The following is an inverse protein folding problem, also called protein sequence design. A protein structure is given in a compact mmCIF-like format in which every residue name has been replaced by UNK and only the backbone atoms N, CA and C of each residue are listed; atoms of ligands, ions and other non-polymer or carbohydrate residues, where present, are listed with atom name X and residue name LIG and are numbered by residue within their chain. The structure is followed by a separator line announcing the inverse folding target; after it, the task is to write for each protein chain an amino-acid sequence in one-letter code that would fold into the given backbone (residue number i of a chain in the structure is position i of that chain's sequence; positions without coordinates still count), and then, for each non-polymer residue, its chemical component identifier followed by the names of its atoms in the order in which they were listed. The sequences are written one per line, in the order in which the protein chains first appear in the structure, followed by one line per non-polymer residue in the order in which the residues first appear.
data_IF_125992745260
#
_entry.id   IF_125992745260
#
_cell.length_a   1.000
_cell.length_b   1.000
_cell.length_c   1.000
_cell.angle_alpha   90.00
_cell.angle_beta   90.00
_cell.angle_gamma   90.00
#
_symmetry.space_group_name_H-M   'P 1'
#
loop_
_entity.id
_entity.type
_entity.pdbx_description
1 polymer ?
#
# COMPACT_ATOMS: atom_id res chain seq x y z
N UNK A 1 37.64 8.96 -46.23
CA UNK A 1 37.38 9.11 -44.81
C UNK A 1 36.05 9.77 -44.11
N UNK A 2 35.32 9.31 -43.94
CA UNK A 2 33.73 10.06 -43.18
C UNK A 2 33.49 9.84 -41.83
N UNK A 3 33.80 10.68 -40.82
CA UNK A 3 33.90 10.39 -39.42
C UNK A 3 32.44 9.95 -39.24
N UNK A 4 31.93 8.99 -38.72
CA UNK A 4 31.17 8.29 -37.98
C UNK A 4 30.69 9.15 -36.79
N UNK A 5 29.55 10.30 -36.60
CA UNK A 5 29.30 10.77 -35.21
C UNK A 5 28.35 10.40 -34.34
N UNK A 6 28.54 9.50 -33.89
CA UNK A 6 27.58 8.60 -32.73
C UNK A 6 27.06 9.55 -32.13
N UNK A 7 25.43 9.59 -31.83
CA UNK A 7 24.62 10.17 -31.01
C UNK A 7 25.12 10.29 -29.20
N UNK A 8 25.72 11.71 -28.72
CA UNK A 8 25.94 11.39 -27.34
C UNK A 8 24.21 11.40 -27.24
N UNK A 9 23.76 10.19 -26.64
CA UNK A 9 22.56 10.15 -25.93
C UNK A 9 22.97 11.09 -24.38
N UNK A 10 22.31 12.04 -24.15
CA UNK A 10 22.65 13.39 -23.48
C UNK A 10 21.31 12.66 -22.37
N UNK A 11 21.46 12.01 -21.22
CA UNK A 11 20.87 11.87 -20.53
C UNK A 11 19.71 13.05 -20.22
N UNK A 12 18.24 13.01 -20.31
CA UNK A 12 17.49 13.68 -19.93
C UNK A 12 17.36 14.15 -19.18
N UNK A 13 17.41 15.43 -18.05
CA UNK A 13 17.29 16.31 -17.23
C UNK A 13 16.78 15.52 -15.92
N UNK A 14 17.00 15.03 -14.85
CA UNK A 14 16.73 14.58 -13.53
C UNK A 14 15.00 15.01 -13.76
N UNK A 15 14.13 14.41 -13.43
CA UNK A 15 12.91 14.70 -13.14
C UNK A 15 12.28 15.82 -12.18
N UNK A 16 11.52 16.16 -11.82
CA UNK A 16 10.93 16.86 -10.56
C UNK A 16 11.23 16.00 -9.38
N UNK A 17 11.64 15.99 -8.67
CA UNK A 17 11.63 15.62 -6.85
C UNK A 17 11.07 16.17 -5.60
N UNK A 18 10.61 15.65 -5.05
CA UNK A 18 10.31 15.59 -4.09
C UNK A 18 10.58 14.40 -2.87
N UNK A 19 10.24 14.84 -1.37
CA UNK A 19 11.19 13.86 -0.79
C UNK A 19 10.00 13.79 0.68
N UNK A 20 10.43 12.37 1.60
CA UNK A 20 9.68 11.29 2.40
C UNK A 20 10.55 12.41 3.41
N UNK A 21 9.56 13.43 4.36
CA UNK A 21 10.50 13.93 5.21
C UNK A 21 10.06 12.66 6.64
N UNK A 22 9.33 12.06 6.49
CA UNK A 22 8.91 10.86 7.72
C UNK A 22 7.71 10.40 7.43
N UNK A 23 7.63 9.05 7.91
CA UNK A 23 6.73 8.00 7.83
C UNK A 23 6.12 7.80 9.39
N UNK A 24 5.07 7.38 9.17
CA UNK A 24 4.05 6.65 10.55
C UNK A 24 3.30 5.76 10.27
N UNK A 25 2.75 4.98 11.16
CA UNK A 25 2.22 3.23 10.64
C UNK A 25 1.29 3.32 12.13
N UNK A 26 0.13 2.83 11.71
CA UNK A 26 -0.82 2.02 12.78
C UNK A 26 -1.32 1.36 12.28
N UNK A 27 -1.15 0.37 13.26
CA UNK A 27 -1.45 -1.65 13.61
C UNK A 27 -2.85 -1.14 14.64
N UNK A 28 -4.21 -2.19 14.37
CA UNK A 28 -4.72 -2.07 15.79
C UNK A 28 -5.02 -3.17 16.62
N UNK A 29 -5.03 -3.15 18.06
CA UNK A 29 -4.64 -4.01 19.00
C UNK A 29 -3.51 -4.81 18.96
N UNK A 30 -3.65 -6.21 19.81
CA UNK A 30 -2.50 -6.92 19.37
C UNK A 30 -2.61 -7.42 18.56
N UNK A 31 -1.19 -8.13 17.86
CA UNK A 31 -1.39 -9.48 16.68
C UNK A 31 -2.10 -10.58 17.01
N UNK A 32 -3.23 -11.15 16.11
CA UNK A 32 -3.76 -12.23 15.90
C UNK A 32 -2.61 -13.54 15.27
N UNK A 33 -2.52 -14.24 15.83
CA UNK A 33 -1.71 -15.78 15.43
C UNK A 33 -2.45 -16.53 14.55
N UNK A 34 -2.23 -17.62 13.81
CA UNK A 34 -2.52 -18.55 13.46
C UNK A 34 -3.81 -19.40 13.85
N UNK A 35 -3.35 -19.87 15.30
CA UNK A 35 -4.10 -20.46 16.48
C UNK A 35 -5.08 -19.73 16.81
N UNK A 36 -5.17 -18.28 17.16
CA UNK A 36 -6.53 -17.77 17.38
C UNK A 36 -7.15 -17.44 16.88
N UNK A 37 -6.93 -17.57 14.89
CA UNK A 37 -8.04 -17.34 13.75
C UNK A 37 -8.26 -18.90 13.87
N UNK A 38 -7.45 -19.66 14.22
CA UNK A 38 -8.16 -21.56 14.28
C UNK A 38 -9.08 -21.77 15.07
N UNK A 39 -8.74 -21.28 16.33
CA UNK A 39 -9.55 -20.80 17.70
C UNK A 39 -11.10 -20.57 17.29
N UNK A 40 -11.28 -19.06 16.79
CA UNK A 40 -12.43 -18.11 16.78
C UNK A 40 -12.90 -18.44 15.49
N UNK A 41 -12.30 -18.98 14.74
CA UNK A 41 -13.17 -19.15 12.86
C UNK A 41 -13.01 -20.86 12.61
N UNK A 42 -12.71 -21.83 13.59
CA UNK A 42 -12.49 -22.78 12.61
C UNK A 42 -11.57 -23.68 11.54
N UNK A 43 -10.96 -22.22 10.95
CA UNK A 43 -10.03 -22.54 10.11
C UNK A 43 -8.64 -23.34 10.53
N UNK A 44 -8.24 -23.94 9.31
CA UNK A 44 -7.03 -25.22 9.77
C UNK A 44 -5.16 -24.46 9.76
N UNK A 45 -5.01 -24.24 10.87
CA UNK A 45 -3.26 -23.32 11.04
C UNK A 45 -2.74 -24.10 10.29
N UNK A 46 -2.34 -25.45 9.98
CA UNK A 46 -1.06 -25.58 9.54
C UNK A 46 -1.15 -25.17 7.85
N UNK A 47 -3.03 -25.37 7.44
CA UNK A 47 -2.92 -24.90 6.06
C UNK A 47 -2.38 -23.36 5.50
N UNK A 48 -3.00 -22.48 6.61
CA UNK A 48 -2.36 -21.39 6.79
C UNK A 48 -0.82 -21.30 6.74
N UNK A 49 -0.22 -21.64 7.64
CA UNK A 49 1.14 -21.76 7.54
C UNK A 49 1.73 -22.21 6.20
N UNK A 50 1.30 -23.29 5.61
CA UNK A 50 2.22 -23.58 4.61
C UNK A 50 1.62 -22.86 3.46
N UNK A 51 0.25 -22.83 3.41
CA UNK A 51 -0.54 -22.13 1.87
C UNK A 51 -0.11 -20.67 1.39
N UNK A 52 -0.50 -19.90 3.11
CA UNK A 52 -0.56 -18.12 2.69
C UNK A 52 0.73 -17.75 3.19
N UNK A 53 1.40 -18.60 4.37
CA UNK A 53 2.45 -18.09 5.29
C UNK A 53 2.37 -16.90 5.43
N UNK A 54 1.41 -16.30 6.65
CA UNK A 54 1.34 -15.18 7.42
C UNK A 54 0.88 -15.79 8.56
N UNK A 55 1.58 -15.38 9.66
CA UNK A 55 1.93 -15.67 10.56
C UNK A 55 0.81 -14.99 11.74
N UNK A 56 1.27 -13.62 11.82
CA UNK A 56 -0.15 -12.60 12.52
C UNK A 56 -0.48 -11.90 11.04
N UNK A 57 -1.78 -11.29 12.15
CA UNK A 57 -2.47 -9.97 11.53
C UNK A 57 -2.96 -9.12 12.82
N UNK A 58 -3.03 -8.06 12.06
CA UNK A 58 -4.05 -6.98 12.94
C UNK A 58 -5.66 -6.90 12.57
N UNK A 59 -6.51 -6.76 13.53
CA UNK A 59 -8.23 -6.50 12.68
C UNK A 59 -8.46 -5.34 14.00
N UNK A 60 -9.48 -4.37 13.26
CA UNK A 60 -9.77 -3.71 13.60
C UNK A 60 -11.28 -3.42 14.87
N UNK A 61 -11.49 -4.98 14.66
CA UNK A 61 -12.41 -5.39 15.38
C UNK A 61 -12.36 -6.93 15.91
N UNK A 62 -13.03 -7.09 17.15
CA UNK A 62 -13.11 -8.04 17.83
C UNK A 62 -13.46 -9.18 17.75
N UNK A 63 -12.79 -10.43 17.09
CA UNK A 63 -13.52 -11.62 16.25
C UNK A 63 -13.99 -12.46 16.68
N UNK A 64 -14.51 -12.08 18.26
CA UNK A 64 -15.20 -13.29 18.71
C UNK A 64 -16.16 -12.37 19.49
N UNK A 65 -16.37 -11.28 19.12
CA UNK A 65 -17.82 -10.13 19.36
C UNK A 65 -18.45 -9.78 18.48
N UNK A 66 -17.61 -9.97 17.03
CA UNK A 66 -17.81 -8.78 16.55
C UNK A 66 -17.80 -7.15 16.39
N UNK A 67 -17.83 -6.53 17.96
CA UNK A 67 -17.39 -5.21 18.10
C UNK A 67 -16.26 -4.50 17.51
N UNK A 68 -16.74 -2.84 16.72
CA UNK A 68 -15.76 -2.18 16.18
C UNK A 68 -15.08 -2.11 16.95
N UNK A 69 -13.69 -1.87 17.36
CA UNK A 69 -12.44 -0.72 18.01
C UNK A 69 -12.20 0.30 17.43
N UNK A 70 -12.12 0.16 16.26
CA UNK A 70 -11.41 1.19 15.42
C UNK A 70 -11.81 1.33 14.18
N UNK A 71 -12.01 3.21 13.91
CA UNK A 71 -12.60 2.93 12.47
C UNK A 71 -11.60 3.34 11.64
N UNK A 72 -11.61 3.19 10.19
CA UNK A 72 -10.35 3.54 9.85
C UNK A 72 -9.71 4.99 9.53
N UNK A 73 -10.76 5.69 10.00
CA UNK A 73 -10.39 7.30 10.88
C UNK A 73 -9.60 6.93 11.60
N UNK A 74 -10.02 6.63 12.42
CA UNK A 74 -8.68 6.45 13.69
C UNK A 74 -7.40 5.79 13.52
N UNK A 75 -7.11 5.00 12.72
CA UNK A 75 -6.14 4.37 12.44
C UNK A 75 -5.11 5.34 11.56
N UNK A 76 -5.74 5.84 10.56
CA UNK A 76 -4.85 6.90 9.55
C UNK A 76 -5.25 8.09 10.30
N UNK A 77 -5.73 8.94 11.28
CA UNK A 77 -5.24 9.72 12.10
C UNK A 77 -4.22 9.79 12.86
N UNK A 78 -3.87 8.45 13.60
CA UNK A 78 -2.72 7.76 14.61
C UNK A 78 -1.63 7.54 13.28
N UNK A 79 -1.69 6.99 12.45
CA UNK A 79 -0.30 7.03 11.43
C UNK A 79 -0.22 8.45 11.19
N UNK A 80 -0.44 9.53 10.94
CA UNK A 80 -0.46 10.48 10.36
C UNK A 80 -0.05 11.43 11.16
N UNK A 81 -0.75 11.46 12.61
CA UNK A 81 -0.02 12.02 13.59
C UNK A 81 1.33 11.75 14.20
N UNK A 82 1.63 10.11 13.74
CA UNK A 82 3.33 9.81 14.07
C UNK A 82 4.06 10.41 13.00
N UNK A 83 3.40 10.88 12.18
CA UNK A 83 4.50 11.16 10.75
C UNK A 83 4.62 12.63 10.86
N UNK A 84 3.34 13.16 10.58
CA UNK A 84 3.53 14.93 11.64
C UNK A 84 4.58 14.98 12.57
N UNK A 85 4.54 14.30 13.56
CA UNK A 85 5.58 14.69 15.03
C UNK A 85 6.88 13.96 14.13
N UNK A 86 7.62 13.27 14.00
CA UNK A 86 8.50 12.80 13.18
C UNK A 86 8.99 13.71 12.07
N UNK A 87 8.12 14.24 11.18
CA UNK A 87 8.86 15.42 10.44
C UNK A 87 9.32 16.60 11.00
N UNK A 88 8.55 17.13 12.53
CA UNK A 88 9.13 18.24 12.89
C UNK A 88 8.41 19.55 12.27
N UNK A 89 6.91 19.13 11.69
CA UNK A 89 6.51 20.08 10.88
C UNK A 89 4.65 20.65 11.93
N UNK A 90 4.64 21.69 12.06
CA UNK A 90 3.36 22.23 12.94
C UNK A 90 2.37 21.84 12.02
N UNK A 91 1.07 21.36 12.37
CA UNK A 91 -0.21 21.35 11.55
C UNK A 91 -0.50 21.79 10.49
N UNK A 92 -0.44 23.21 11.03
CA UNK A 92 -0.40 24.88 10.14
C UNK A 92 0.41 25.04 8.69
N UNK A 93 1.92 23.81 8.78
CA UNK A 93 2.28 23.62 7.82
C UNK A 93 2.41 22.73 6.43
N UNK A 94 1.01 22.39 6.47
CA UNK A 94 0.50 21.23 5.94
C UNK A 94 -0.55 21.75 5.00
N UNK A 95 -0.08 22.11 3.70
CA UNK A 95 -1.00 22.55 2.32
C UNK A 95 -2.32 21.89 2.13
N UNK A 96 -1.90 20.34 2.16
CA UNK A 96 -2.86 19.26 1.47
C UNK A 96 -2.95 18.02 2.08
N UNK A 97 -4.07 16.97 1.99
CA UNK A 97 -3.86 15.84 2.58
C UNK A 97 -4.84 14.87 1.49
N UNK A 98 -3.85 13.91 0.92
CA UNK A 98 -4.62 12.62 -0.08
C UNK A 98 -4.18 11.51 0.68
N UNK A 99 -5.39 10.62 0.72
CA UNK A 99 -5.97 9.40 1.15
C UNK A 99 -6.19 8.23 0.34
N UNK A 100 -5.42 7.53 -0.16
CA UNK A 100 -5.49 5.61 -0.29
C UNK A 100 -6.58 5.15 0.38
N UNK A 101 -7.68 4.81 -0.06
CA UNK A 101 -8.18 3.34 0.29
C UNK A 101 -9.42 2.35 -0.26
N UNK A 102 -9.53 1.22 -0.49
CA UNK A 102 -10.46 0.43 -0.87
C UNK A 102 -11.39 0.46 0.12
N UNK A 103 -11.64 0.38 1.26
CA UNK A 103 -12.86 0.25 2.23
C UNK A 103 -13.16 1.62 3.21
N UNK A 104 -13.36 2.36 2.75
CA UNK A 104 -13.45 3.74 3.40
C UNK A 104 -14.80 3.54 4.54
N UNK A 105 -14.54 4.45 5.51
CA UNK A 105 -15.58 4.47 6.79
C UNK A 105 -17.32 4.43 6.24
N UNK A 106 -17.46 5.13 5.05
CA UNK A 106 -18.55 6.15 4.77
C UNK A 106 -18.34 6.20 3.05
N UNK A 107 -19.55 6.13 2.10
CA UNK A 107 -19.42 6.79 1.05
C UNK A 107 -19.42 8.51 0.89
N UNK A 108 -20.18 9.05 2.03
CA UNK A 108 -19.90 10.33 2.12
C UNK A 108 -20.31 10.29 4.03
N UNK A 109 -19.64 11.04 4.97
CA UNK A 109 -18.39 12.02 4.49
C UNK A 109 -17.34 10.72 4.03
N UNK A 110 -16.28 11.81 2.74
CA UNK A 110 -15.09 10.68 2.83
C UNK A 110 -14.34 10.81 4.14
N UNK A 111 -13.79 9.52 4.34
CA UNK A 111 -12.99 8.98 5.65
C UNK A 111 -11.93 10.41 5.64
N UNK A 112 -10.63 10.47 4.97
CA UNK A 112 -9.98 11.81 4.77
C UNK A 112 -10.54 12.92 5.61
N UNK A 113 -12.01 13.17 5.57
CA UNK A 113 -12.39 14.73 6.01
C UNK A 113 -12.79 14.44 7.50
N UNK A 114 -12.67 13.11 8.09
CA UNK A 114 -12.55 12.37 9.57
C UNK A 114 -11.48 13.17 10.05
N UNK A 115 -10.07 12.03 9.57
CA UNK A 115 -8.91 11.94 9.72
C UNK A 115 -8.66 13.64 9.84
N UNK A 116 -8.81 14.56 8.60
CA UNK A 116 -7.98 15.96 9.19
C UNK A 116 -8.89 16.44 10.23
N UNK A 117 -10.24 16.63 10.10
CA UNK A 117 -10.61 16.83 11.50
C UNK A 117 -9.93 16.50 13.30
N UNK A 118 -10.07 15.31 13.00
CA UNK A 118 -9.14 14.80 14.07
C UNK A 118 -8.04 15.28 14.31
N UNK A 119 -7.04 15.79 13.44
CA UNK A 119 -5.83 16.29 13.05
C UNK A 119 -5.59 17.86 13.51
N UNK A 120 -6.62 18.29 13.00
CA UNK A 120 -7.18 20.07 13.55
C UNK A 120 -6.31 20.52 12.91
N UNK A 121 -6.42 19.89 11.43
CA UNK A 121 -5.82 20.70 9.76
C UNK A 121 -7.53 21.37 9.46
N UNK A 122 -7.52 22.43 8.83
CA UNK A 122 -8.53 23.38 8.30
C UNK A 122 -8.11 23.85 7.37
N UNK A 123 -9.32 24.91 6.58
CA UNK A 123 -8.36 25.41 4.75
C UNK A 123 -7.73 24.45 3.91
N UNK A 124 -7.65 23.46 3.89
CA UNK A 124 -6.60 22.92 3.11
C UNK A 124 -7.23 21.57 2.20
N UNK A 125 -6.91 21.49 0.94
CA UNK A 125 -7.49 20.50 0.08
C UNK A 125 -7.03 18.79 0.72
N UNK A 126 -8.51 18.28 0.58
CA UNK A 126 -8.54 17.21 0.65
C UNK A 126 -8.71 16.31 -0.41
N UNK A 127 -8.33 14.93 -0.13
CA UNK A 127 -8.71 13.94 -1.47
C UNK A 127 -8.38 12.71 -0.96
N UNK A 128 -9.61 11.99 -1.43
CA UNK A 128 -9.47 10.62 -1.19
C UNK A 128 -9.66 9.68 -2.51
N UNK A 129 -8.91 8.83 -2.71
CA UNK A 129 -8.85 7.80 -3.83
C UNK A 129 -9.28 6.60 -3.94
N UNK A 130 -10.26 6.31 -4.17
CA UNK A 130 -10.96 4.98 -4.30
C UNK A 130 -9.99 3.93 -4.98
N UNK A 131 -9.15 3.15 -4.67
CA UNK A 131 -8.22 2.17 -5.45
C UNK A 131 -8.26 0.99 -3.83
N UNK A 132 -7.44 -0.09 -4.57
CA UNK A 132 -7.67 -1.36 -3.92
C UNK A 132 -5.69 -1.18 -3.58
N UNK A 133 -5.04 -2.06 -3.87
CA UNK A 133 -3.56 -2.20 -3.54
C UNK A 133 -2.73 -1.13 -3.73
N UNK A 134 -2.74 -0.45 -4.81
CA UNK A 134 -1.93 0.47 -5.66
C UNK A 134 -2.86 2.03 -4.78
N UNK A 135 -3.55 1.83 -4.62
CA UNK A 135 -4.20 3.49 -4.08
C UNK A 135 -2.84 4.12 -3.09
N UNK A 136 -2.26 3.58 -2.32
CA UNK A 136 -1.52 4.44 -1.57
C UNK A 136 -0.38 5.25 -2.32
N UNK A 137 -0.18 3.85 -3.66
CA UNK A 137 1.12 4.18 -4.21
C UNK A 137 0.32 5.14 -5.74
N UNK A 138 -1.06 5.58 -5.42
CA UNK A 138 -1.60 6.39 -6.38
C UNK A 138 -1.65 8.29 -5.58
N UNK A 139 -1.99 8.15 -4.51
CA UNK A 139 -1.81 8.87 -3.48
C UNK A 139 -0.39 9.27 -3.06
N UNK A 140 0.20 8.89 -3.22
CA UNK A 140 1.97 9.34 -3.61
C UNK A 140 2.31 9.83 -4.88
N UNK A 141 2.18 9.35 -5.48
CA UNK A 141 2.24 10.36 -7.07
C UNK A 141 1.72 11.62 -7.28
N UNK A 142 0.19 11.48 -6.28
CA UNK A 142 -0.63 12.71 -6.32
C UNK A 142 0.25 14.10 -5.58
N UNK A 143 0.75 13.49 -3.80
CA UNK A 143 1.08 14.60 -3.01
C UNK A 143 2.46 14.58 -4.16
N UNK A 144 3.36 13.61 -4.80
CA UNK A 144 4.46 13.98 -5.48
C UNK A 144 4.33 15.58 -6.29
N UNK A 145 3.10 15.03 -7.06
CA UNK A 145 2.97 16.28 -8.19
C UNK A 145 2.46 17.32 -7.66
N UNK A 146 1.54 17.70 -6.85
CA UNK A 146 1.35 18.74 -6.00
C UNK A 146 2.02 19.60 -5.53
N UNK A 147 3.29 18.72 -4.79
CA UNK A 147 4.72 20.03 -4.23
C UNK A 147 5.95 19.78 -5.29
N UNK A 148 5.99 18.69 -6.32
CA UNK A 148 6.71 19.56 -7.60
C UNK A 148 5.83 20.33 -8.54
N UNK A 149 4.69 20.66 -8.65
CA UNK A 149 4.16 21.54 -9.59
C UNK A 149 4.31 22.92 -8.78
N UNK A 150 4.79 23.12 -7.63
CA UNK A 150 5.28 24.32 -7.00
C UNK A 150 4.40 25.28 -6.42
N UNK A 151 3.14 24.36 -6.12
CA UNK A 151 1.94 25.03 -5.72
C UNK A 151 1.95 25.07 -4.36
N UNK A 152 2.60 23.84 -3.31
CA UNK A 152 2.33 23.18 -2.83
C UNK A 152 3.91 23.45 -2.10
N UNK A 153 4.07 23.25 -0.31
CA UNK A 153 5.33 22.78 -0.07
C UNK A 153 5.38 21.53 0.85
N UNK A 154 4.16 21.45 1.49
CA UNK A 154 4.65 19.99 2.48
C UNK A 154 2.84 19.10 2.21
N UNK A 155 2.69 18.17 2.50
CA UNK A 155 1.72 17.51 2.62
C UNK A 155 1.56 15.93 3.08
N UNK A 156 0.22 15.47 3.76
CA UNK A 156 0.29 14.38 4.12
C UNK A 156 -0.36 13.13 2.80
N UNK A 157 0.29 12.42 3.04
CA UNK A 157 0.12 11.39 2.32
C UNK A 157 -0.09 9.56 3.33
N UNK A 158 -1.25 9.23 2.82
CA UNK A 158 -2.18 8.26 3.82
C UNK A 158 -2.83 7.52 2.99
N UNK A 159 -2.29 6.43 3.13
CA UNK A 159 -3.14 4.43 3.13
C UNK A 159 -3.24 3.73 4.62
N UNK A 160 -4.53 3.23 4.15
CA UNK A 160 -5.07 2.64 4.97
C UNK A 160 -6.09 1.48 4.53
N UNK A 161 -6.03 0.87 5.13
CA UNK A 161 -7.39 -0.27 5.04
C UNK A 161 -8.25 -0.72 6.24
N UNK A 162 -9.33 -1.23 6.37
CA UNK A 162 -10.22 -1.89 7.15
C UNK A 162 -11.02 -3.38 6.70
N UNK A 163 -9.72 -4.15 6.52
CA UNK A 163 -10.73 -5.26 5.57
C UNK A 163 -11.64 -6.18 6.09
N UNK A 164 -11.45 -6.22 8.14
CA UNK A 164 -12.22 -6.52 8.67
C UNK A 164 -13.92 -7.02 8.51
N UNK A 165 -14.04 -5.70 8.10
CA UNK A 165 -15.33 -4.98 7.92
C UNK A 165 -16.14 -5.72 6.89
N UNK A 166 -15.41 -6.82 6.00
CA UNK A 166 -16.04 -7.52 5.27
C UNK A 166 -16.22 -8.82 5.37
N UNK A 167 -15.84 -9.20 7.04
CA UNK A 167 -15.56 -10.47 7.11
C UNK A 167 -17.04 -10.99 7.72
N UNK A 168 -17.54 -12.27 7.23
CA UNK A 168 -18.87 -12.21 8.17
C UNK A 168 -18.53 -13.43 8.87
N UNK A 169 -18.29 -13.02 10.50
CA UNK A 169 -17.73 -13.48 11.70
C UNK A 169 -18.84 -14.53 12.08
N UNK A 170 -20.20 -14.46 11.56
CA UNK A 170 -21.58 -15.28 11.68
C UNK A 170 -21.59 -16.93 11.23
N UNK A 171 -20.55 -16.59 9.58
CA UNK A 171 -20.19 -17.85 8.68
C UNK A 171 -19.93 -19.16 9.66
N UNK A 172 -20.77 -20.31 9.52
CA UNK A 172 -19.64 -21.56 9.86
C UNK A 172 -18.40 -21.61 8.79
N UNK A 173 -17.12 -21.27 9.03
CA UNK A 173 -16.21 -21.76 7.82
C UNK A 173 -15.68 -23.14 7.94
N UNK A 174 -16.28 -23.98 8.57
CA UNK A 174 -15.71 -25.96 9.36
C UNK A 174 -15.70 -26.36 7.73
N UNK A 175 -17.02 -26.07 6.82
CA UNK A 175 -17.06 -27.00 5.69
C UNK A 175 -17.10 -25.86 4.21
N UNK A 176 -16.23 -24.67 4.45
CA UNK A 176 -15.80 -23.36 3.60
C UNK A 176 -14.48 -23.78 2.40
N UNK A 177 -14.87 -24.24 1.18
CA UNK A 177 -13.53 -23.89 0.70
C UNK A 177 -12.79 -23.25 0.65
N UNK A 178 -11.58 -23.85 0.00
CA UNK A 178 -10.23 -22.69 0.61
C UNK A 178 -10.40 -21.86 0.01
N UNK A 179 -10.75 -21.23 -1.09
CA UNK A 179 -11.15 -20.18 -1.78
C UNK A 179 -11.77 -18.81 -1.36
N UNK A 180 -12.72 -19.90 -0.29
CA UNK A 180 -13.66 -18.75 0.76
C UNK A 180 -12.90 -18.24 2.32
N UNK A 181 -11.86 -19.09 2.63
CA UNK A 181 -10.93 -18.99 3.47
C UNK A 181 -9.95 -18.24 3.63
N UNK A 182 -9.33 -17.49 2.23
CA UNK A 182 -7.97 -17.18 1.86
C UNK A 182 -8.57 -15.75 2.43
N UNK A 183 -9.42 -15.03 2.02
CA UNK A 183 -10.02 -13.75 2.61
C UNK A 183 -9.92 -13.63 4.27
N UNK A 184 -10.40 -14.56 5.20
CA UNK A 184 -10.50 -14.44 6.56
C UNK A 184 -9.43 -13.97 7.23
N UNK A 185 -7.97 -15.32 6.38
CA UNK A 185 -6.73 -15.41 6.87
C UNK A 185 -5.60 -14.54 6.39
N UNK A 186 -5.63 -14.04 5.28
CA UNK A 186 -4.89 -13.24 4.78
C UNK A 186 -4.46 -11.92 4.72
N UNK A 187 -5.98 -11.26 4.94
CA UNK A 187 -5.66 -9.75 5.20
C UNK A 187 -5.93 -9.36 6.72
N UNK A 188 -5.59 -8.15 7.09
CA UNK A 188 -5.26 -7.75 8.27
C UNK A 188 -5.54 -5.87 7.94
N UNK A 189 -5.97 -5.30 9.52
CA UNK A 189 -6.49 -4.03 9.04
C UNK A 189 -4.75 -3.43 9.68
N UNK A 190 -4.74 -1.67 8.98
CA UNK A 190 -4.02 -0.77 9.37
C UNK A 190 -4.37 0.32 8.69
N UNK A 191 -3.36 1.47 9.00
CA UNK A 191 -2.76 2.81 8.27
C UNK A 191 -1.18 2.91 8.13
N UNK A 192 -0.96 3.60 7.15
CA UNK A 192 0.27 4.27 6.98
C UNK A 192 0.01 6.12 6.64
N UNK A 193 0.44 6.36 7.06
CA UNK A 193 1.20 8.20 5.99
C UNK A 193 2.86 8.33 6.14
N UNK A 194 2.96 9.29 5.20
CA UNK A 194 3.94 9.88 5.17
C UNK A 194 3.71 11.38 4.98
N UNK A 195 4.77 12.52 5.16
CA UNK A 195 4.73 13.86 4.75
C UNK A 195 5.99 13.78 3.76
N UNK A 196 5.26 14.32 3.04
CA UNK A 196 5.76 15.02 1.32
C UNK A 196 6.14 16.35 1.51
N UNK A 197 7.50 16.40 1.22
CA UNK A 197 7.99 17.92 0.99
C UNK A 197 8.85 18.32 -0.48
N UNK A 198 8.54 19.65 -0.74
CA UNK A 198 9.38 19.87 -2.03
C UNK A 198 10.56 19.91 -1.59
N UNK A 199 10.82 19.85 -0.31
CA UNK A 199 12.71 20.32 0.45
C UNK A 199 13.46 19.66 1.18
N UNK A 200 14.46 19.00 1.31
CA UNK A 200 14.70 17.83 1.80
C UNK A 200 14.30 18.01 3.29
N UNK A 201 13.51 17.03 4.35
CA UNK A 201 13.88 17.45 5.80
C UNK A 201 13.28 16.18 6.54
N UNK A 202 13.62 15.87 7.77
CA UNK A 202 13.52 14.75 8.70
C UNK A 202 14.64 14.07 7.79
N UNK A 203 13.80 12.12 7.32
CA UNK A 203 14.68 11.34 6.63
C UNK A 203 15.29 11.76 5.58
N UNK A 204 14.87 12.66 4.90
CA UNK A 204 15.77 13.34 3.50
C UNK A 204 15.66 12.48 2.19
N UNK A 205 14.90 11.72 2.36
CA UNK A 205 14.77 10.11 1.48
C UNK A 205 13.92 11.21 0.24
N UNK A 206 14.98 11.36 -1.00
CA UNK A 206 14.24 11.51 -2.09
C UNK A 206 13.21 10.64 -2.87
N UNK A 207 11.88 10.55 -3.13
CA UNK A 207 11.00 10.22 -4.22
C UNK A 207 11.63 10.94 -5.43
N UNK A 208 11.94 10.18 -6.28
CA UNK A 208 12.70 10.22 -7.64
C UNK A 208 11.63 10.28 -8.83
N UNK A 209 10.55 9.24 -8.54
CA UNK A 209 9.71 8.71 -9.59
C UNK A 209 8.72 8.04 -9.00
N UNK A 210 7.26 8.29 -9.16
CA UNK A 210 6.28 7.41 -8.72
C UNK A 210 5.38 7.05 -10.10
N UNK A 211 5.09 5.73 -10.79
CA UNK A 211 4.77 5.38 -11.51
C UNK A 211 2.86 4.49 -11.26
N UNK A 212 2.40 4.74 -12.33
CA UNK A 212 1.19 3.86 -12.15
C UNK A 212 0.43 4.08 -13.63
N UNK A 213 -0.05 2.81 -13.84
CA UNK A 213 -0.29 2.54 -15.05
C UNK A 213 -1.09 1.05 -14.99
N UNK A 214 -2.81 1.59 -15.39
CA UNK A 214 -3.91 1.05 -15.85
C UNK A 214 -3.73 0.22 -16.73
N UNK A 215 -3.71 -1.28 -16.70
CA UNK A 215 -3.55 -2.33 -17.66
C UNK A 215 -4.62 -3.07 -17.99
N UNK A 216 -5.89 -2.38 -17.11
CA UNK A 216 -7.12 -3.22 -17.35
C UNK A 216 -8.18 -3.34 -18.72
N UNK A 217 -7.69 -2.76 -19.34
CA UNK A 217 -8.29 -2.73 -20.95
C UNK A 217 -9.39 -3.59 -21.07
N UNK A 218 -10.17 -3.77 -21.34
CA UNK A 218 -11.18 -5.22 -21.86
C UNK A 218 -10.94 -6.46 -21.04
N UNK A 219 -9.89 -6.20 -19.97
CA UNK A 219 -10.05 -7.38 -19.09
C UNK A 219 -11.09 -7.74 -17.53
N UNK A 220 -11.49 -8.69 -17.26
CA UNK A 220 -12.18 -8.91 -16.32
C UNK A 220 -11.99 -8.39 -15.05
N UNK A 221 -12.32 -7.81 -14.11
CA UNK A 221 -11.73 -7.89 -12.57
C UNK A 221 -11.34 -9.15 -12.07
N UNK A 222 -10.13 -9.15 -11.58
CA UNK A 222 -9.68 -10.39 -10.80
C UNK A 222 -10.16 -10.17 -9.11
N UNK A 223 -10.53 -8.84 -8.56
CA UNK A 223 -11.00 -9.02 -7.54
C UNK A 223 -12.39 -7.75 -7.60
N UNK A 224 -13.34 -7.98 -6.64
CA UNK A 224 -14.69 -7.25 -6.60
C UNK A 224 -15.34 -7.15 -5.41
N UNK A 225 -15.17 -5.42 -4.60
CA UNK A 225 -15.46 -5.00 -3.40
C UNK A 225 -17.06 -4.31 -3.56
N UNK A 226 -18.27 -4.91 -3.24
CA UNK A 226 -19.40 -4.81 -3.36
C UNK A 226 -19.81 -3.65 -2.73
N UNK A 227 -20.00 -2.55 -2.60
CA UNK A 227 -20.92 -1.92 -1.59
C UNK A 227 -22.30 -1.54 -2.10
N UNK A 228 -23.32 -2.12 -1.36
CA UNK A 228 -24.39 -2.29 -1.69
C UNK A 228 -25.46 -1.08 -0.97
N UNK A 229 -26.30 -0.28 -1.98
CA UNK A 229 -26.80 0.66 -1.36
C UNK A 229 -28.28 -0.05 -0.93
N UNK A 230 -29.04 0.73 -0.43
CA UNK A 230 -30.19 0.55 0.09
C UNK A 230 -31.24 -0.35 -0.70
N UNK A 231 -31.96 -0.04 -1.97
CA UNK A 231 -32.32 -0.87 -2.79
C UNK A 231 -31.18 -2.08 -3.15
N UNK A 232 -30.56 -2.53 -3.32
CA UNK A 232 -29.97 -4.03 -3.24
C UNK A 232 -29.02 -4.62 -2.34
N UNK A 233 -29.38 -3.79 -1.00
CA UNK A 233 -29.40 -4.42 0.76
C UNK A 233 -29.67 -6.58 0.45
N UNK A 234 -30.54 -6.16 0.43
CA UNK A 234 -31.24 -7.96 0.11
C UNK A 234 -30.72 -8.88 -0.96
N UNK A 235 -29.82 -8.66 -2.05
CA UNK A 235 -29.57 -9.24 -3.18
C UNK A 235 -28.70 -10.34 -2.57
N UNK A 236 -28.85 -11.53 -3.33
CA UNK A 236 -28.02 -12.62 -2.60
C UNK A 236 -26.80 -12.18 -3.85
N UNK A 237 -25.94 -11.36 -3.19
CA UNK A 237 -24.76 -11.35 -4.05
C UNK A 237 -23.14 -11.87 -2.96
N UNK A 238 -22.54 -12.01 -2.97
CA UNK A 238 -21.43 -11.75 -2.67
C UNK A 238 -20.65 -10.58 -2.16
N UNK A 239 -20.41 -10.15 -0.97
CA UNK A 239 -19.70 -8.90 -1.09
C UNK A 239 -18.14 -8.73 -1.30
N UNK A 240 -17.44 -9.68 -1.35
CA UNK A 240 -15.85 -9.86 -2.16
C UNK A 240 -15.89 -10.97 -2.94
N UNK A 241 -15.41 -10.84 -4.26
CA UNK A 241 -15.23 -11.63 -5.28
C UNK A 241 -13.97 -11.90 -5.78
N UNK A 242 -13.57 -12.93 -5.64
CA UNK A 242 -11.61 -12.94 -6.23
C UNK A 242 -11.80 -14.13 -7.17
N UNK A 243 -10.95 -13.60 -8.38
CA UNK A 243 -10.27 -14.67 -9.62
C UNK A 243 -9.06 -15.06 -8.99
N UNK A 244 -8.73 -15.64 -7.94
CA UNK A 244 -7.67 -15.93 -7.32
C UNK A 244 -6.10 -16.63 -8.62
N UNK A 245 -6.86 -17.51 -9.34
CA UNK A 245 -6.19 -17.85 -10.73
C UNK A 245 -5.64 -16.68 -11.77
N UNK A 246 -6.28 -15.76 -11.91
CA UNK A 246 -6.11 -14.63 -13.03
C UNK A 246 -5.33 -13.70 -11.93
N UNK A 247 -5.35 -14.06 -10.58
CA UNK A 247 -4.54 -13.01 -9.74
C UNK A 247 -2.93 -13.76 -9.38
N UNK A 248 -2.77 -15.03 -9.24
CA UNK A 248 -1.73 -15.99 -9.20
C UNK A 248 -0.87 -15.12 -10.60
N UNK A 249 -1.16 -15.82 -11.61
CA UNK A 249 -1.15 -15.78 -13.18
C UNK A 249 -0.82 -14.07 -13.56
N UNK A 250 -1.58 -12.87 -13.00
CA UNK A 250 -1.07 -12.01 -13.42
C UNK A 250 -0.04 -10.86 -12.75
N UNK A 251 -0.29 -11.22 -11.35
CA UNK A 251 0.34 -10.13 -10.57
C UNK A 251 2.34 -10.14 -10.68
N UNK A 252 2.87 -11.73 -10.59
CA UNK A 252 4.07 -11.92 -10.55
C UNK A 252 4.25 -10.65 -11.73
N UNK A 253 3.69 -10.62 -13.14
CA UNK A 253 4.29 -10.54 -14.82
C UNK A 253 4.38 -8.93 -14.51
N UNK A 254 3.27 -8.75 -13.49
CA UNK A 254 2.38 -7.20 -13.34
C UNK A 254 3.56 -6.29 -12.82
N UNK A 255 4.40 -6.75 -11.95
CA UNK A 255 5.53 -6.75 -10.55
C UNK A 255 6.74 -6.56 -11.81
N UNK A 256 7.13 -7.30 -12.56
CA UNK A 256 8.01 -7.48 -13.21
C UNK A 256 8.37 -5.79 -14.39
N UNK A 257 7.14 -5.88 -15.14
CA UNK A 257 7.03 -5.01 -15.89
C UNK A 257 7.08 -3.60 -14.96
N UNK A 258 6.05 -3.44 -14.45
CA UNK A 258 6.86 -2.04 -14.01
C UNK A 258 8.21 -1.77 -12.85
N UNK A 259 8.30 -2.48 -12.50
CA UNK A 259 10.16 -2.47 -11.92
C UNK A 259 11.01 -2.23 -13.00
N UNK A 260 10.81 -2.85 -13.88
CA UNK A 260 11.68 -2.40 -15.22
C UNK A 260 11.05 -0.86 -16.00
N UNK A 261 10.25 -0.93 -15.85
CA UNK A 261 9.61 0.62 -16.46
C UNK A 261 10.43 1.81 -15.26
N UNK A 262 10.16 0.89 -14.08
CA UNK A 262 11.24 2.13 -12.62
C UNK A 262 12.38 2.81 -13.38
N UNK A 263 13.28 1.25 -13.84
CA UNK A 263 14.96 1.46 -13.54
C UNK A 263 14.49 2.11 -15.37
N UNK A 264 14.18 2.12 -16.46
CA UNK A 264 14.28 2.44 -17.34
C UNK A 264 14.10 4.30 -17.74
N UNK A 265 13.17 4.64 -16.82
CA UNK A 265 12.93 5.89 -16.39
C UNK A 265 13.69 6.51 -15.82
N UNK A 266 14.52 6.13 -14.85
CA UNK A 266 15.58 6.63 -13.62
C UNK A 266 16.84 6.35 -14.59
N UNK A 267 16.96 5.47 -15.99
CA UNK A 267 18.42 5.01 -16.09
C UNK A 267 19.39 4.33 -15.07
N UNK A 268 18.47 3.51 -14.43
CA UNK A 268 19.12 2.53 -12.88
C UNK A 268 19.29 1.25 -14.15
N UNK A 269 20.27 0.45 -13.49
CA UNK A 269 20.43 -0.89 -13.33
C UNK A 269 19.73 -1.79 -12.09
N UNK A 270 19.96 -2.68 -12.47
CA UNK A 270 19.73 -3.96 -11.19
C UNK A 270 20.48 -3.44 -10.21
N UNK A 271 21.60 -3.17 -10.44
CA UNK A 271 22.46 -3.08 -9.39
C UNK A 271 22.91 -2.18 -8.79
N UNK A 272 22.31 -1.13 -9.33
CA UNK A 272 22.19 -0.08 -8.36
C UNK A 272 20.85 0.09 -7.07
N UNK A 273 20.38 -1.09 -7.17
CA UNK A 273 19.28 -1.03 -6.48
C UNK A 273 19.78 -1.79 -5.16
N UNK A 274 19.50 -1.16 -3.70
CA UNK A 274 20.43 -1.57 -2.90
C UNK A 274 18.89 -2.27 -2.07
N UNK A 275 17.57 -2.29 -2.12
CA UNK A 275 16.79 -2.26 -1.69
C UNK A 275 15.12 -2.39 -2.49
N UNK A 276 14.41 -3.72 -1.78
CA UNK A 276 13.45 -4.28 -2.66
C UNK A 276 11.99 -3.90 -2.11
N UNK A 277 11.24 -3.32 -2.12
CA UNK A 277 9.81 -3.17 -1.62
C UNK A 277 8.49 -3.91 -2.25
N UNK A 278 9.06 -5.12 -2.50
CA UNK A 278 8.14 -6.22 -3.88
C UNK A 278 6.27 -6.08 -2.53
N UNK A 279 5.25 -6.53 -3.94
CA UNK A 279 3.72 -6.36 -3.76
C UNK A 279 3.75 -7.40 -2.45
N UNK A 280 2.92 -7.14 -1.70
CA UNK A 280 3.05 -8.05 -0.17
C UNK A 280 1.43 -8.75 -0.22
N UNK A 281 1.41 -9.75 -0.96
CA UNK A 281 0.13 -10.33 -0.76
C UNK A 281 -0.16 -11.07 -0.07
N UNK A 282 0.74 -12.53 0.73
CA UNK A 282 0.48 -13.07 1.13
C UNK A 282 2.30 -13.86 1.58
N UNK A 283 2.68 -14.15 2.65
CA UNK A 283 4.25 -14.29 2.65
C UNK A 283 4.90 -15.42 1.86
N UNK A 284 4.15 -16.25 1.25
CA UNK A 284 4.19 -17.02 0.35
C UNK A 284 4.45 -16.44 -1.20
N UNK A 285 3.56 -15.67 -1.66
CA UNK A 285 3.55 -14.98 -3.10
C UNK A 285 4.12 -13.91 -2.88
N UNK A 286 4.76 -13.05 -2.18
CA UNK A 286 5.67 -12.16 -1.89
C UNK A 286 6.67 -12.52 -2.34
N UNK A 287 7.16 -13.88 -1.42
CA UNK A 287 8.92 -14.93 -1.90
C UNK A 287 8.87 -14.72 -3.71
N UNK A 288 7.41 -15.37 -3.87
CA UNK A 288 8.05 -15.89 -5.29
C UNK A 288 7.34 -14.51 -6.49
N UNK A 289 7.13 -13.68 -6.30
CA UNK A 289 7.08 -12.64 -7.01
C UNK A 289 8.69 -11.72 -6.49
N UNK A 290 9.19 -11.65 -5.30
CA UNK A 290 10.79 -11.00 -5.32
C UNK A 290 11.83 -12.32 -6.29
N UNK A 291 11.90 -13.18 -5.98
CA UNK A 291 12.60 -14.25 -7.09
C UNK A 291 12.38 -13.97 -8.55
N UNK A 292 11.19 -13.50 -8.86
CA UNK A 292 10.77 -13.15 -10.52
C UNK A 292 11.21 -11.91 -10.39
N UNK A 293 11.37 -10.95 -9.74
CA UNK A 293 12.25 -9.52 -10.16
C UNK A 293 13.43 -9.52 -10.64
N UNK A 294 14.28 -10.16 -10.26
CA UNK A 294 15.76 -9.86 -11.19
C UNK A 294 16.70 -9.08 -10.37
N UNK A 295 16.70 -8.68 -9.08
CA UNK A 295 17.36 -8.49 -8.08
C UNK A 295 18.28 -8.66 -6.96
N UNK A 296 19.22 -9.84 -7.84
CA UNK A 296 19.48 -10.72 -6.11
C UNK A 296 19.95 -9.85 -5.37
N UNK A 297 20.86 -8.71 -5.62
CA UNK A 297 21.44 -8.41 -4.30
C UNK A 297 20.94 -7.00 -3.92
N UNK A 298 19.99 -6.83 -4.23
CA UNK A 298 18.71 -5.90 -3.60
C UNK A 298 17.97 -6.66 -1.95
N UNK A 299 18.28 -5.83 -0.72
CA UNK A 299 17.64 -6.83 0.20
C UNK A 299 16.16 -6.02 0.37
N UNK A 300 15.37 -7.19 0.03
CA UNK A 300 13.99 -7.28 0.48
C UNK A 300 13.47 -6.29 1.62
N UNK A 301 12.59 -5.69 1.88
CA UNK A 301 12.05 -5.35 2.80
C UNK A 301 10.26 -5.49 2.42
N UNK A 302 10.08 -6.57 3.56
CA UNK A 302 8.46 -7.36 3.35
C UNK A 302 8.36 -7.27 4.92
N UNK A 303 6.72 -7.08 5.20
CA UNK A 303 6.34 -7.12 6.49
C UNK A 303 4.90 -7.79 6.22
N UNK A 304 4.38 -8.50 5.05
CA UNK A 304 2.64 -9.33 5.29
C UNK A 304 2.89 -10.38 5.65
N UNK A 305 4.21 -10.99 6.32
CA UNK A 305 4.33 -12.26 6.84
C UNK A 305 3.78 -11.98 8.72
N UNK A 306 4.09 -10.95 9.19
CA UNK A 306 3.99 -10.34 10.55
C UNK A 306 2.67 -9.35 10.61
N UNK A 307 1.99 -9.37 9.47
CA UNK A 307 1.03 -7.57 9.83
C UNK A 307 -0.72 -8.28 8.93
N UNK A 308 0.09 -9.32 8.09
CA UNK A 308 -0.92 -9.62 6.99
C UNK A 308 -0.84 -8.41 5.80
N UNK A 309 -1.90 -8.79 5.13
CA UNK A 309 -2.22 -7.86 3.79
C UNK A 309 -2.81 -6.60 4.23
N UNK A 310 -2.11 -5.59 4.42
CA UNK A 310 -3.03 -4.04 4.76
C UNK A 310 -3.68 -3.58 3.83
N UNK A 311 -3.57 -4.34 2.60
CA UNK A 311 -4.01 -3.03 1.47
C UNK A 311 -3.23 -2.22 1.49
N UNK A 312 -3.90 -0.67 1.53
CA UNK A 312 -2.88 0.55 1.40
C UNK A 312 -2.16 1.00 2.33
N UNK A 313 -2.07 0.00 3.67
CA UNK A 313 -1.26 0.78 4.47
C UNK A 313 0.63 -0.02 4.06
N UNK A 314 0.18 -1.21 3.10
CA UNK A 314 1.46 -2.21 3.22
C UNK A 314 2.57 -1.30 2.60
N UNK A 315 2.44 -0.31 1.86
CA UNK A 315 3.52 1.13 1.33
C UNK A 315 4.14 1.47 1.93
N UNK A 316 3.51 2.12 3.22
CA UNK A 316 3.83 2.50 4.60
C UNK A 316 4.66 1.75 5.72
N UNK A 317 4.39 0.24 6.20
CA UNK A 317 4.62 -0.30 7.18
C UNK A 317 5.68 -0.60 6.23
N UNK A 318 6.56 -1.21 4.89
CA UNK A 318 7.81 -0.89 4.48
C UNK A 318 8.42 -0.11 4.71
N UNK A 319 7.62 0.51 4.00
CA UNK A 319 8.75 2.26 4.15
C UNK A 319 9.02 2.72 5.70
N UNK A 320 8.23 2.41 6.57
CA UNK A 320 8.80 2.48 8.01
C UNK A 320 10.37 1.13 8.26
N UNK A 321 10.08 -0.16 8.05
CA UNK A 321 10.72 -1.24 8.09
C UNK A 321 12.20 -0.26 6.82
N UNK A 322 12.00 0.37 6.25
CA UNK A 322 13.16 0.65 4.91
C UNK A 322 13.83 1.74 6.03
N UNK A 323 13.64 2.70 6.76
CA UNK A 323 14.05 3.70 7.27
C UNK A 323 15.05 3.15 7.90
N UNK A 324 14.83 2.23 9.00
CA UNK A 324 16.08 1.55 10.42
C UNK A 324 17.03 0.57 9.23
N UNK A 325 17.12 0.58 7.48
CA UNK A 325 17.74 0.21 7.63
C UNK A 325 18.83 0.73 6.05
N UNK A 326 18.40 2.16 5.38
CA UNK A 326 18.92 2.72 4.04
C UNK A 326 19.78 3.52 4.81
N UNK A 327 20.79 3.31 4.26
CA UNK A 327 22.21 4.87 4.82
C UNK A 327 22.16 5.64 3.15
N UNK A 328 23.00 6.27 3.78
CA UNK A 328 23.20 7.58 2.87
C UNK A 328 23.59 7.00 1.33
N UNK A 329 23.51 7.78 0.16
CA UNK A 329 23.30 7.22 -1.34
C UNK A 329 22.71 6.01 -1.47
N UNK A 330 22.32 5.18 -0.96
CA UNK A 330 21.81 3.58 -1.36
C UNK A 330 19.97 3.79 -1.53
N UNK A 331 19.62 3.18 -2.58
CA UNK A 331 18.64 3.32 -3.32
C UNK A 331 17.37 2.60 -3.15
N UNK A 332 15.94 2.64 -2.79
CA UNK A 332 15.37 1.59 -3.17
C UNK A 332 14.27 1.57 -4.03
N UNK A 333 13.45 0.44 -4.43
CA UNK A 333 12.25 0.38 -5.75
C UNK A 333 11.33 -0.30 -4.67
N UNK A 334 10.27 0.10 -5.02
CA UNK A 334 9.00 -0.54 -4.47
C UNK A 334 7.96 -0.17 -5.55
N UNK A 335 7.22 -1.60 -5.58
CA UNK A 335 6.31 -2.06 -6.66
C UNK A 335 5.16 -2.21 -5.57
N UNK A 336 4.04 -2.45 -6.50
CA UNK A 336 2.89 -2.40 -5.79
C UNK A 336 1.53 -3.17 -7.29
N UNK A 337 0.78 -4.03 -7.33
CA UNK A 337 -0.20 -4.28 -7.89
C UNK A 337 -1.19 -4.33 -7.35
N UNK A 338 -2.33 -4.08 -8.26
CA UNK A 338 -4.06 -4.09 -7.58
C UNK A 338 -4.59 -4.77 -8.76
N UNK A 339 -5.08 -5.78 -8.10
CA UNK A 339 -5.48 -6.87 -9.09
C UNK A 339 -7.71 -6.41 -9.38
N UNK A 340 -7.31 -5.63 -8.86
CA UNK A 340 -9.44 -5.10 -8.69
C UNK A 340 -9.66 -5.07 -10.91
N UNK A 341 -9.20 -3.90 -11.18
CA UNK A 341 -8.99 -3.71 -12.68
C UNK A 341 -7.73 -3.44 -13.07
N UNK A 342 -6.94 -4.40 -12.53
CA UNK A 342 -5.30 -4.48 -13.40
C UNK A 342 -4.71 -2.67 -13.06
N UNK A 343 -4.43 -2.73 -12.27
CA UNK A 343 -3.10 -1.23 -12.27
C UNK A 343 -1.81 -2.27 -11.88
N UNK A 344 -1.01 -1.68 -12.37
CA UNK A 344 0.53 -1.90 -11.90
C UNK A 344 0.93 -0.51 -11.44
N UNK A 345 1.91 -0.38 -10.37
CA UNK A 345 2.21 0.71 -10.02
C UNK A 345 3.71 0.21 -9.19
N UNK A 346 4.32 2.05 -8.90
CA UNK A 346 5.67 1.55 -8.31
C UNK A 346 6.31 2.87 -7.94
N UNK A 347 7.42 3.36 -7.03
CA UNK A 347 8.09 4.53 -6.82
C UNK A 347 9.69 4.18 -6.37
N UNK A 348 10.42 4.77 -6.85
CA UNK A 348 11.98 5.16 -6.33
C UNK A 348 11.90 5.78 -5.37
N UNK A 349 13.20 5.20 -4.60
CA UNK A 349 13.85 6.55 -3.52
C UNK A 349 15.07 6.47 -3.64
N UNK A 350 15.47 7.60 -2.92
CA UNK A 350 17.50 7.99 -2.94
C UNK A 350 17.40 8.32 -1.46
N UNK A 351 18.36 7.77 -0.67
CA UNK A 351 18.54 8.40 0.47
C UNK A 351 19.98 9.84 0.25
N UNK A 352 19.40 10.54 0.94
CA UNK A 352 20.50 11.93 0.47
C UNK A 352 20.98 12.51 1.53
#
# INVERSE_FOLDING_TARGET
MQSEHSPQHGSAPPGPVSYLASVGTALPGDPVDNAALARTLGVNEEWIDVFIGTRTRHFARDLETGEVRWSLADLCARAAEQALTASGLAPHEIDFVVMGTATPDHLMPATVNHVVDQLGLDQIPTYQLQSGCAGAVQALQLGHTLVTGGGHKAGLVIGGDVCSKHLDLDRDLSSAAPSDLVNYVLFGDGAGAAVVTSTPRGERLALRTVLNRFTGLGREPGQVIEWFGLADRHEDRQAVREDYKAIEESVPTMAVEILWELLEELDWTPEDVDFLLPPQLSGRMTRRITDGLGLPDAVEVSCVADTGNNGNALPFLQLEALLGKIGQGQRALAVAVESSKWIKSGFALEKI
#
